data_IF_121485255165
#
_entry.id   IF_121485255165
#
_cell.length_a   1.000
_cell.length_b   1.000
_cell.length_c   1.000
_cell.angle_alpha   90.00
_cell.angle_beta   90.00
_cell.angle_gamma   90.00
#
_symmetry.space_group_name_H-M   'P 1'
#
loop_
_entity.id
_entity.type
_entity.pdbx_description
1 polymer ?
#
# COMPACT_ATOMS: atom_id res chain seq x y z
N UNK A 1 12.35 -9.91 -20.06
CA UNK A 1 11.40 -9.40 -21.02
C UNK A 1 11.01 -8.50 -21.02
N UNK A 2 10.42 -7.57 -21.52
CA UNK A 2 9.72 -6.01 -21.16
C UNK A 2 8.17 -6.73 -21.07
N UNK A 3 7.03 -6.11 -20.69
CA UNK A 3 5.87 -6.66 -20.98
C UNK A 3 5.28 -6.55 -22.34
N UNK A 4 4.84 -7.40 -23.29
CA UNK A 4 4.02 -7.29 -24.71
C UNK A 4 3.18 -5.88 -24.70
N UNK A 5 1.89 -6.21 -23.01
CA UNK A 5 1.40 -5.00 -22.88
C UNK A 5 1.42 -3.55 -22.61
N UNK A 6 1.29 -2.45 -23.72
CA UNK A 6 1.56 -0.77 -23.35
C UNK A 6 1.34 -0.68 -21.84
N UNK A 7 -0.31 -1.05 -21.43
CA UNK A 7 -0.58 -1.19 -19.86
C UNK A 7 -0.98 -2.33 -19.38
N UNK A 8 -0.83 -2.84 -18.15
CA UNK A 8 -1.36 -3.65 -17.60
C UNK A 8 -2.79 -3.73 -17.54
N UNK A 9 -3.23 -4.70 -17.36
CA UNK A 9 -4.59 -5.12 -17.13
C UNK A 9 -5.34 -5.05 -15.81
N UNK A 10 -6.06 -4.02 -15.14
CA UNK A 10 -6.48 -4.01 -14.02
C UNK A 10 -7.40 -4.66 -13.67
N UNK A 11 -7.14 -5.64 -12.39
CA UNK A 11 -8.27 -6.46 -11.96
C UNK A 11 -8.51 -5.64 -10.39
N UNK A 12 -10.36 -6.21 -10.23
CA UNK A 12 -10.23 -5.56 -8.64
C UNK A 12 -9.88 -7.01 -7.71
N UNK A 13 -10.40 -6.57 -6.66
CA UNK A 13 -9.80 -7.82 -5.65
C UNK A 13 -10.24 -9.01 -5.93
N UNK A 14 -11.92 -9.15 -5.99
CA UNK A 14 -12.97 -10.55 -6.43
C UNK A 14 -11.87 -10.91 -7.37
N UNK A 15 -12.07 -10.03 -8.63
CA UNK A 15 -11.43 -10.74 -9.78
C UNK A 15 -9.61 -10.77 -10.09
N UNK A 16 -8.96 -10.45 -9.16
CA UNK A 16 -7.79 -11.10 -8.79
C UNK A 16 -8.07 -12.35 -7.93
N UNK A 17 -8.79 -13.05 -7.14
CA UNK A 17 -8.92 -13.83 -6.49
C UNK A 17 -9.41 -14.76 -7.37
N UNK A 18 -10.18 -14.99 -8.44
CA UNK A 18 -10.82 -16.16 -9.38
C UNK A 18 -9.65 -16.22 -10.39
N UNK A 19 -8.71 -14.82 -10.85
CA UNK A 19 -7.89 -15.65 -11.44
C UNK A 19 -6.70 -16.21 -10.97
N UNK A 20 -6.48 -15.70 -9.60
CA UNK A 20 -5.68 -17.31 -8.73
C UNK A 20 -6.23 -18.02 -8.96
N UNK A 21 -6.89 -18.31 -8.25
CA UNK A 21 -7.87 -19.60 -8.56
C UNK A 21 -8.19 -20.31 -9.56
N UNK A 22 -8.60 -19.93 -10.98
CA UNK A 22 -8.50 -20.21 -12.18
C UNK A 22 -7.26 -20.65 -12.80
N UNK A 23 -5.56 -20.07 -12.35
CA UNK A 23 -3.96 -20.20 -12.26
C UNK A 23 -3.95 -21.74 -11.44
N UNK A 24 -4.47 -21.67 -10.20
CA UNK A 24 -4.15 -22.82 -9.83
C UNK A 24 -4.98 -24.36 -10.20
N UNK A 25 -6.21 -24.35 -10.72
CA UNK A 25 -7.07 -25.64 -11.15
C UNK A 25 -6.95 -25.65 -12.36
N UNK A 26 -7.02 -24.52 -13.29
CA UNK A 26 -6.86 -24.77 -14.61
C UNK A 26 -5.87 -25.09 -15.42
N UNK A 27 -4.65 -24.09 -15.01
CA UNK A 27 -3.37 -23.60 -15.67
C UNK A 27 -2.29 -24.30 -15.22
N UNK A 28 -2.62 -25.54 -14.85
CA UNK A 28 -1.43 -26.80 -14.82
C UNK A 28 0.16 -26.89 -15.36
N UNK A 29 -0.17 -26.65 -16.45
CA UNK A 29 0.42 -25.94 -17.53
C UNK A 29 1.66 -24.97 -17.35
N UNK A 30 1.22 -24.72 -16.48
CA UNK A 30 2.17 -23.17 -15.87
C UNK A 30 3.19 -23.40 -14.82
N UNK A 31 4.27 -23.46 -14.94
CA UNK A 31 5.36 -22.76 -13.58
C UNK A 31 5.10 -21.46 -12.61
N UNK A 32 4.26 -21.55 -11.48
CA UNK A 32 3.80 -20.54 -10.78
C UNK A 32 4.68 -20.25 -9.65
N UNK A 33 5.61 -19.68 -9.57
CA UNK A 33 6.32 -18.72 -8.71
C UNK A 33 5.77 -17.27 -7.73
N UNK A 34 6.18 -17.36 -6.63
CA UNK A 34 5.68 -15.93 -5.50
C UNK A 34 7.08 -14.97 -5.53
N UNK A 35 6.64 -14.25 -5.94
CA UNK A 35 7.72 -13.05 -5.54
C UNK A 35 7.16 -11.87 -4.65
N UNK A 36 7.89 -12.58 -3.15
CA UNK A 36 7.47 -11.80 -1.72
C UNK A 36 8.13 -10.52 -1.69
N UNK A 37 8.95 -9.69 -2.44
CA UNK A 37 9.73 -8.76 -2.53
C UNK A 37 8.67 -7.80 -3.42
N UNK A 38 7.98 -8.35 -4.23
CA UNK A 38 7.45 -7.62 -5.41
C UNK A 38 5.80 -7.60 -4.81
N UNK A 39 5.27 -8.55 -3.78
CA UNK A 39 4.29 -8.83 -3.90
C UNK A 39 3.03 -9.26 -4.72
N UNK A 40 4.16 -10.44 -5.48
CA UNK A 40 3.44 -10.70 -7.24
C UNK A 40 3.75 -12.56 -7.04
N UNK A 41 2.92 -13.05 -8.32
CA UNK A 41 2.81 -14.44 -9.02
C UNK A 41 3.36 -14.41 -9.87
N UNK A 42 4.35 -15.04 -10.50
CA UNK A 42 5.12 -14.72 -11.94
C UNK A 42 4.70 -15.91 -12.42
N UNK A 43 4.14 -16.09 -13.79
CA UNK A 43 3.68 -17.68 -13.99
C UNK A 43 4.61 -17.99 -15.52
N UNK A 44 5.31 -18.91 -15.52
CA UNK A 44 6.50 -19.32 -16.43
C UNK A 44 6.20 -20.36 -17.53
N UNK A 45 6.40 -20.41 -18.10
CA UNK A 45 6.04 -21.13 -19.06
C UNK A 45 6.93 -22.49 -19.21
N UNK A 46 6.82 -23.84 -20.19
CA UNK A 46 7.40 -25.41 -19.98
C UNK A 46 8.90 -24.80 -20.36
N UNK A 47 9.73 -23.57 -21.00
CA UNK A 47 10.81 -23.35 -20.73
C UNK A 47 11.55 -22.28 -19.71
N UNK A 48 10.77 -21.87 -19.23
CA UNK A 48 10.85 -21.03 -17.50
C UNK A 48 10.97 -20.09 -18.08
N UNK A 49 10.60 -19.12 -19.83
CA UNK A 49 10.28 -18.14 -20.07
C UNK A 49 9.05 -17.57 -19.21
N UNK A 50 9.32 -16.15 -18.61
CA UNK A 50 7.86 -14.90 -18.25
C UNK A 50 6.50 -15.20 -19.52
N UNK A 51 5.47 -15.40 -18.88
CA UNK A 51 4.34 -15.24 -19.55
C UNK A 51 3.55 -14.03 -18.95
N UNK A 52 3.36 -14.44 -18.18
CA UNK A 52 2.77 -13.19 -16.87
C UNK A 52 3.12 -12.83 -15.72
N UNK A 53 3.40 -11.24 -15.11
CA UNK A 53 3.26 -11.09 -13.58
C UNK A 53 1.88 -10.82 -13.26
N UNK A 54 1.21 -11.45 -12.29
CA UNK A 54 0.65 -11.42 -11.57
C UNK A 54 1.01 -9.90 -10.07
N UNK A 55 0.51 -8.88 -9.94
CA UNK A 55 0.89 -8.13 -8.98
C UNK A 55 -0.52 -8.31 -7.89
N UNK A 56 -0.65 -8.48 -6.92
CA UNK A 56 -1.61 -8.94 -5.88
C UNK A 56 -2.04 -7.56 -5.43
N UNK A 57 -3.32 -7.21 -4.86
CA UNK A 57 -3.90 -6.01 -3.85
C UNK A 57 -3.13 -6.35 -2.80
N UNK A 58 -2.58 -5.33 -2.48
CA UNK A 58 -2.13 -4.93 -1.13
C UNK A 58 -3.17 -5.36 0.20
N UNK A 59 -4.45 -5.42 0.77
CA UNK A 59 -5.26 -6.16 1.58
C UNK A 59 -4.43 -7.74 1.41
N UNK A 60 -3.69 -8.27 0.42
CA UNK A 60 -3.88 -9.68 0.65
C UNK A 60 -2.68 -10.09 1.60
N UNK A 61 -2.15 -10.96 2.37
CA UNK A 61 -1.46 -11.57 3.24
C UNK A 61 0.01 -11.14 2.64
N UNK A 62 0.90 -10.98 3.43
CA UNK A 62 2.18 -10.92 2.87
C UNK A 62 2.48 -12.58 2.33
N UNK A 63 3.09 -12.38 1.45
CA UNK A 63 3.89 -13.48 1.10
C UNK A 63 4.98 -14.10 2.00
N UNK A 64 5.34 -15.09 2.70
CA UNK A 64 6.65 -15.74 3.45
C UNK A 64 7.83 -16.41 2.74
N UNK A 65 8.09 -16.00 3.31
CA UNK A 65 10.13 -16.60 2.81
C UNK A 65 10.40 -15.87 2.19
N UNK A 66 11.67 -15.63 1.20
CA UNK A 66 12.47 -14.94 0.18
C UNK A 66 12.38 -15.61 -0.92
N UNK A 67 12.38 -14.18 -1.88
CA UNK A 67 12.03 -14.82 -3.47
C UNK A 67 12.61 -16.17 -3.71
N UNK A 68 13.81 -17.02 -3.12
CA UNK A 68 14.17 -18.20 -3.29
C UNK A 68 13.82 -19.45 -2.59
N UNK A 69 13.06 -19.01 -1.79
CA UNK A 69 12.09 -19.99 -0.65
C UNK A 69 11.07 -19.41 -0.39
N UNK A 70 10.23 -18.81 -1.42
CA UNK A 70 8.69 -18.49 -1.00
C UNK A 70 7.87 -19.80 -0.56
N UNK A 71 6.94 -19.57 0.34
CA UNK A 71 5.98 -20.93 0.48
C UNK A 71 5.18 -21.01 -1.07
N UNK A 72 4.45 -22.55 -0.94
CA UNK A 72 3.74 -22.71 -2.13
C UNK A 72 2.98 -21.69 -3.10
N UNK A 73 2.61 -21.90 -4.21
CA UNK A 73 1.22 -20.33 -4.68
C UNK A 73 -0.13 -21.07 -3.89
N UNK A 74 -0.05 -22.41 -3.65
CA UNK A 74 -1.23 -23.18 -3.18
C UNK A 74 -1.31 -22.62 -1.52
N UNK A 75 -0.73 -22.95 -0.84
CA UNK A 75 -0.61 -22.55 0.35
C UNK A 75 -0.96 -20.72 0.81
N UNK A 76 0.00 -20.29 -0.15
CA UNK A 76 -0.64 -19.13 -0.22
C UNK A 76 -1.80 -18.30 -0.57
N UNK A 77 -2.73 -19.19 -1.54
CA UNK A 77 -4.17 -18.73 -1.83
C UNK A 77 -4.52 -19.29 -0.67
N UNK A 78 -4.48 -20.34 0.58
CA UNK A 78 -5.41 -20.58 1.01
C UNK A 78 -4.78 -19.35 2.19
N UNK A 79 -4.12 -18.71 2.69
CA UNK A 79 -4.65 -17.37 3.44
C UNK A 79 -5.28 -16.21 2.40
N UNK A 80 -5.83 -16.06 1.99
CA UNK A 80 -6.41 -14.88 1.25
C UNK A 80 -7.98 -15.19 1.15
N UNK A 81 -8.54 -14.00 1.86
CA UNK A 81 -9.57 -14.02 1.81
C UNK A 81 -10.36 -13.36 0.51
N UNK A 82 -11.65 -14.34 0.72
CA UNK A 82 -12.49 -13.76 -0.66
C UNK A 82 -12.66 -12.45 -0.69
N UNK A 83 -13.60 -11.81 0.73
CA UNK A 83 -13.91 -11.09 0.79
C UNK A 83 -12.87 -9.96 0.76
N UNK A 84 -13.05 -8.52 0.74
CA UNK A 84 -11.70 -7.67 0.97
C UNK A 84 -11.30 -7.40 2.58
N UNK A 85 -10.16 -7.69 3.08
CA UNK A 85 -10.19 -7.54 4.66
C UNK A 85 -10.31 -5.75 4.97
N UNK A 86 -10.17 -5.70 6.45
CA UNK A 86 -10.47 -4.06 6.73
C UNK A 86 -9.04 -3.70 7.03
N UNK A 87 -8.58 -2.68 6.67
CA UNK A 87 -7.18 -1.86 6.87
C UNK A 87 -7.48 -0.75 7.00
N UNK A 88 -6.42 -0.12 7.24
CA UNK A 88 -5.58 1.54 7.84
C UNK A 88 -4.82 1.91 6.31
N UNK A 89 -5.27 2.93 6.27
CA UNK A 89 -4.22 3.80 5.18
C UNK A 89 -3.51 5.13 5.70
N UNK A 90 -2.22 5.04 6.07
CA UNK A 90 -1.38 6.15 6.08
C UNK A 90 -0.56 6.89 5.61
N UNK A 91 -0.92 8.17 5.20
CA UNK A 91 -0.38 8.53 4.23
C UNK A 91 0.46 9.99 4.76
N UNK A 92 1.59 9.97 4.74
CA UNK A 92 2.68 11.03 5.95
C UNK A 92 3.71 11.40 5.03
N UNK A 93 3.58 12.56 4.68
CA UNK A 93 4.46 13.64 4.37
C UNK A 93 4.77 14.71 5.42
N UNK A 94 5.67 15.35 4.88
CA UNK A 94 5.99 16.60 5.82
C UNK A 94 5.22 17.83 5.58
N UNK A 95 4.62 17.61 7.18
CA UNK A 95 3.52 18.87 6.95
C UNK A 95 1.82 18.73 6.43
N UNK A 96 1.84 17.21 6.12
CA UNK A 96 0.50 16.87 5.08
C UNK A 96 0.58 15.42 5.84
N UNK A 97 -0.64 14.87 6.14
CA UNK A 97 -1.11 13.59 6.61
C UNK A 97 -2.31 13.43 5.88
N UNK A 98 -2.98 11.70 5.35
CA UNK A 98 -4.06 11.48 5.25
C UNK A 98 -4.30 10.43 5.81
N UNK A 99 -4.89 10.03 7.17
CA UNK A 99 -5.61 8.19 7.32
C UNK A 99 -6.88 8.51 6.66
N UNK A 100 -7.10 7.14 6.73
CA UNK A 100 -8.50 6.58 6.31
C UNK A 100 -8.56 4.53 7.07
N UNK A 101 -9.73 4.53 7.72
CA UNK A 101 -10.05 3.11 7.74
C UNK A 101 -11.09 3.08 6.46
N UNK A 102 -11.03 1.85 6.36
CA UNK A 102 -11.54 0.85 5.33
C UNK A 102 -12.34 -0.35 5.55
N UNK A 103 -13.30 -0.39 5.39
CA UNK A 103 -14.34 -1.49 5.42
C UNK A 103 -14.81 -2.12 4.53
N UNK A 104 -14.40 -3.11 4.67
CA UNK A 104 -14.32 -4.01 3.37
C UNK A 104 -13.96 -3.12 1.63
N UNK A 105 -13.25 -2.36 2.26
CA UNK A 105 -12.52 -1.16 0.79
C UNK A 105 -13.87 0.04 0.96
N UNK A 106 -15.02 0.34 1.70
CA UNK A 106 -15.63 1.61 1.52
C UNK A 106 -15.15 2.27 3.10
N UNK A 107 -14.49 3.28 2.27
CA UNK A 107 -14.34 4.56 3.98
C UNK A 107 -15.45 5.17 5.00
N UNK A 108 -14.81 4.07 5.94
CA UNK A 108 -15.83 3.88 7.36
C UNK A 108 -15.55 5.49 7.88
N UNK A 109 -14.05 6.00 8.09
CA UNK A 109 -13.54 7.03 8.80
C UNK A 109 -12.36 7.41 7.82
N UNK A 110 -12.15 8.57 8.16
CA UNK A 110 -11.04 9.67 7.60
C UNK A 110 -10.59 11.02 8.24
N UNK A 111 -9.20 11.10 8.49
CA UNK A 111 -8.36 12.37 8.72
C UNK A 111 -7.34 12.78 7.81
N UNK A 112 -7.75 14.05 7.24
CA UNK A 112 -6.82 14.92 7.07
C UNK A 112 -6.38 15.97 8.19
N UNK A 113 -4.79 15.90 8.57
CA UNK A 113 -3.86 16.56 9.39
C UNK A 113 -2.96 17.15 8.17
N UNK A 114 -2.62 18.79 8.74
CA UNK A 114 -2.17 19.71 8.20
C UNK A 114 -1.23 20.71 9.09
N UNK A 115 0.22 20.36 8.88
CA UNK A 115 0.97 21.18 10.22
C UNK A 115 2.05 21.73 9.85
N UNK A 116 2.63 23.50 9.83
CA UNK A 116 3.79 23.95 8.98
C UNK A 116 4.61 23.80 9.52
N UNK A 117 5.38 22.38 8.72
CA UNK A 117 6.61 21.59 8.79
C UNK A 117 7.96 22.45 8.44
N UNK A 118 7.64 22.62 7.11
CA UNK A 118 8.75 23.27 5.92
C UNK A 118 8.55 24.61 6.12
N UNK A 119 9.79 25.60 5.60
CA UNK A 119 9.96 26.74 4.86
C UNK A 119 9.87 26.79 3.38
N UNK A 120 8.66 27.28 3.18
CA UNK A 120 8.29 27.42 1.43
C UNK A 120 9.58 27.39 0.37
N UNK A 121 10.34 28.02 1.14
CA UNK A 121 11.48 28.69 0.17
C UNK A 121 12.96 27.86 0.21
N UNK A 122 13.10 26.31 0.99
CA UNK A 122 14.12 25.96 1.21
C UNK A 122 14.02 24.27 1.49
N UNK A 123 12.66 23.64 0.70
CA UNK A 123 12.66 22.70 0.82
C UNK A 123 13.17 21.08 1.44
N UNK A 124 13.71 21.21 2.62
CA UNK A 124 14.26 20.41 3.23
C UNK A 124 13.81 20.06 4.76
N UNK A 125 13.27 19.35 5.34
CA UNK A 125 13.11 18.84 6.61
C UNK A 125 14.29 19.40 7.26
N UNK A 126 14.43 19.75 8.55
CA UNK A 126 15.49 20.62 9.21
C UNK A 126 15.74 19.46 11.21
N UNK A 127 15.04 18.52 11.30
CA UNK A 127 14.73 17.70 12.21
C UNK A 127 15.92 16.80 12.33
N UNK A 128 17.29 17.00 11.81
CA UNK A 128 17.95 16.44 12.04
C UNK A 128 19.50 17.25 12.60
N UNK A 129 19.24 18.74 12.51
CA UNK A 129 19.97 19.45 12.44
C UNK A 129 19.74 20.86 13.91
N UNK A 130 18.92 20.56 14.64
CA UNK A 130 18.39 21.37 15.76
C UNK A 130 19.02 20.87 17.59
N UNK A 131 19.59 19.54 17.75
CA UNK A 131 20.32 19.21 18.82
C UNK A 131 22.00 20.03 18.64
N UNK A 132 22.61 20.77 17.89
CA UNK A 132 24.12 20.71 17.80
C UNK A 132 24.29 22.15 17.67
N UNK A 133 23.41 23.24 17.71
CA UNK A 133 23.86 24.57 17.68
C UNK A 133 22.82 25.45 18.43
N UNK A 134 23.91 26.28 19.25
CA UNK A 134 22.75 27.23 20.78
C UNK A 134 21.90 27.97 19.76
N UNK A 135 20.78 28.79 21.04
CA UNK A 135 20.17 29.38 20.70
C UNK A 135 19.26 29.54 19.19
N UNK A 136 18.01 28.72 19.43
CA UNK A 136 16.98 28.70 17.74
C UNK A 136 16.19 30.14 18.07
N UNK A 137 16.32 30.31 16.59
CA UNK A 137 15.04 31.27 16.60
C UNK A 137 13.48 30.85 16.56
N UNK A 138 12.76 32.48 16.92
CA UNK A 138 11.63 32.21 17.05
C UNK A 138 10.94 30.91 16.03
N UNK A 139 10.67 30.85 15.06
CA UNK A 139 10.02 30.50 13.73
C UNK A 139 10.65 29.46 13.76
N UNK A 140 11.58 28.79 14.39
CA UNK A 140 12.94 27.82 14.20
C UNK A 140 12.01 26.77 15.37
N UNK A 141 11.49 27.32 16.62
CA UNK A 141 11.02 26.95 17.57
C UNK A 141 9.47 26.21 17.52
N UNK A 142 9.15 27.14 16.52
CA UNK A 142 7.24 27.00 15.78
C UNK A 142 7.35 25.72 15.50
N UNK A 143 8.15 25.90 14.30
CA UNK A 143 8.45 24.40 13.16
C UNK A 143 8.65 23.23 13.65
N UNK A 144 9.45 23.02 14.97
CA UNK A 144 9.44 22.19 15.80
C UNK A 144 8.43 21.53 16.83
N UNK A 145 7.66 22.43 17.18
CA UNK A 145 5.96 22.71 17.95
C UNK A 145 5.92 22.12 17.13
N UNK A 146 5.35 22.27 16.34
CA UNK A 146 4.30 22.07 15.23
C UNK A 146 5.07 20.43 14.07
N UNK A 147 6.01 20.38 14.46
CA UNK A 147 6.05 19.00 14.07
C UNK A 147 5.77 17.88 15.04
N UNK A 148 6.31 17.71 16.37
CA UNK A 148 5.91 17.52 17.51
C UNK A 148 4.29 17.23 17.65
N UNK A 149 3.82 17.86 17.73
CA UNK A 149 2.22 18.32 17.39
C UNK A 149 1.55 17.31 16.18
N UNK A 150 2.17 17.02 14.80
CA UNK A 150 1.50 16.84 13.89
C UNK A 150 1.48 15.03 14.02
N UNK A 151 2.75 14.60 14.89
CA UNK A 151 2.44 13.11 14.92
C UNK A 151 1.83 13.34 16.22
N UNK A 152 1.68 13.62 17.35
CA UNK A 152 1.13 13.87 18.27
C UNK A 152 -0.91 13.59 17.84
N UNK A 153 -1.23 14.69 16.93
CA UNK A 153 -2.08 14.53 16.81
C UNK A 153 -2.66 13.02 15.80
N UNK A 154 -1.60 12.73 15.07
CA UNK A 154 -2.31 11.58 13.90
C UNK A 154 -2.27 9.92 15.01
N UNK A 155 -1.13 9.81 16.09
CA UNK A 155 -1.30 9.01 16.82
C UNK A 155 -2.85 9.52 17.30
N UNK A 156 -2.79 10.35 18.26
CA UNK A 156 -4.18 10.62 19.13
C UNK A 156 -5.47 10.10 18.40
N UNK A 157 -5.22 10.45 16.85
CA UNK A 157 -6.66 10.34 15.75
C UNK A 157 -7.02 8.80 15.91
N UNK A 158 -5.89 7.91 15.73
CA UNK A 158 -5.57 6.55 15.59
C UNK A 158 -6.53 6.15 16.52
N UNK A 159 -5.82 6.39 18.08
CA UNK A 159 -6.29 5.68 19.04
C UNK A 159 -7.99 6.50 19.77
N UNK A 160 -8.33 7.52 19.12
CA UNK A 160 -9.61 8.05 19.33
C UNK A 160 -10.69 7.09 18.27
N UNK A 161 -10.05 6.59 17.05
CA UNK A 161 -10.92 5.62 15.89
C UNK A 161 -11.35 3.90 16.85
N UNK A 162 -10.07 3.75 17.72
CA UNK A 162 -10.31 2.54 18.51
C UNK A 162 -10.55 0.87 17.64
N UNK A 163 -9.77 1.40 16.42
CA UNK A 163 -10.01 0.60 15.23
C UNK A 163 -8.45 -0.46 15.40
N UNK A 164 -7.88 -0.11 15.44
CA UNK A 164 -6.29 -0.37 14.88
C UNK A 164 -6.03 -1.40 15.31
N UNK A 165 -6.57 -2.24 16.40
CA UNK A 165 -6.45 -3.57 17.11
C UNK A 165 -7.21 -4.47 15.84
N UNK A 166 -8.58 -4.30 15.15
CA UNK A 166 -9.44 -4.54 14.84
C UNK A 166 -8.96 -4.87 12.80
N UNK A 167 -8.16 -3.53 12.77
CA UNK A 167 -7.78 -3.78 11.30
C UNK A 167 -7.09 -5.11 11.00
N UNK A 168 -6.71 -6.00 9.71
CA UNK A 168 -6.01 -6.79 9.11
C UNK A 168 -4.93 -6.41 8.56
N UNK A 169 -4.70 -5.18 8.12
CA UNK A 169 -4.02 -4.60 7.33
C UNK A 169 -3.89 -2.92 7.87
N UNK A 170 -2.37 -2.28 7.96
CA UNK A 170 -1.81 -0.98 8.26
C UNK A 170 -0.82 -0.90 6.75
N UNK A 171 -1.68 -0.02 5.71
CA UNK A 171 -0.96 0.57 4.48
C UNK A 171 -0.12 1.80 5.03
N UNK A 172 0.79 1.87 4.49
CA UNK A 172 1.35 3.39 4.60
C UNK A 172 2.16 3.57 3.73
N UNK A 173 2.40 5.10 3.56
CA UNK A 173 3.60 5.55 3.11
C UNK A 173 4.16 6.93 3.65
N UNK A 174 5.69 6.69 4.03
CA UNK A 174 6.20 7.60 5.04
C UNK A 174 7.64 7.54 4.78
N UNK A 175 8.30 8.27 4.52
CA UNK A 175 9.70 8.37 4.60
C UNK A 175 10.12 8.10 6.12
N UNK A 176 11.58 6.98 5.80
CA UNK A 176 11.97 7.14 7.05
C UNK A 176 12.26 7.70 8.38
N UNK A 177 12.71 8.45 8.09
CA UNK A 177 12.88 9.74 9.48
C UNK A 177 11.32 10.23 9.56
N UNK A 178 10.18 10.20 8.70
CA UNK A 178 8.77 10.71 9.16
C UNK A 178 8.08 9.42 9.88
N UNK A 179 8.51 8.68 8.95
CA UNK A 179 7.95 7.10 10.10
C UNK A 179 8.78 6.79 11.32
N UNK A 180 9.61 7.33 11.63
CA UNK A 180 10.40 6.71 12.91
C UNK A 180 9.94 7.88 14.10
N UNK A 181 9.42 9.19 13.46
CA UNK A 181 8.84 10.17 14.16
C UNK A 181 7.67 9.92 14.73
N UNK A 182 6.62 9.27 13.89
CA UNK A 182 5.34 8.85 14.00
C UNK A 182 5.60 7.83 15.92
N UNK A 183 6.71 6.81 15.85
CA UNK A 183 6.70 5.51 17.06
C UNK A 183 7.48 7.18 18.36
N UNK A 184 7.91 8.08 17.74
CA UNK A 184 9.05 8.70 19.15
C UNK A 184 8.01 9.90 19.17
N UNK A 185 6.97 9.89 19.11
CA UNK A 185 5.82 11.30 19.58
C UNK A 185 4.90 10.71 21.39
N UNK A 186 4.72 11.82 21.71
CA UNK A 186 4.68 11.23 23.51
C UNK A 186 3.41 10.93 23.56
N UNK A 187 2.09 11.19 22.16
CA UNK A 187 1.54 10.49 22.41
C UNK A 187 1.45 8.87 21.88
N UNK A 188 1.77 7.98 22.65
CA UNK A 188 1.88 6.98 21.89
C UNK A 188 1.32 5.72 20.24
N UNK A 189 2.51 5.71 19.54
CA UNK A 189 1.62 4.81 18.58
C UNK A 189 0.54 3.78 18.62
N UNK A 190 -0.68 3.43 18.52
CA UNK A 190 -1.65 2.56 18.77
C UNK A 190 -0.95 0.87 18.51
N UNK A 191 -0.09 1.17 17.26
CA UNK A 191 0.90 -0.14 17.17
C UNK A 191 2.21 0.18 17.24
N UNK A 192 2.90 -1.22 16.68
CA UNK A 192 4.73 -1.12 16.93
C UNK A 192 5.01 -1.31 15.50
N UNK A 193 6.11 -0.90 15.48
CA UNK A 193 7.02 -0.08 14.43
C UNK A 193 7.23 -1.59 13.50
N UNK A 194 7.18 -3.09 14.39
CA UNK A 194 7.62 -4.29 13.52
C UNK A 194 6.40 -5.32 13.59
N UNK A 195 4.92 -4.20 14.07
CA UNK A 195 3.94 -5.13 13.66
C UNK A 195 3.56 -5.97 12.13
N UNK A 196 3.04 -6.95 12.30
CA UNK A 196 3.18 -7.69 10.90
C UNK A 196 2.36 -7.18 10.35
N UNK A 197 1.17 -6.57 10.40
CA UNK A 197 -0.02 -6.37 9.55
C UNK A 197 0.55 -4.80 8.79
N UNK A 198 1.66 -4.29 8.88
CA UNK A 198 2.25 -3.21 8.47
C UNK A 198 2.64 -3.62 6.69
N UNK A 199 2.05 -2.87 6.07
CA UNK A 199 2.41 -3.15 4.26
C UNK A 199 2.85 -1.61 3.70
N UNK A 200 4.23 -1.37 2.82
CA UNK A 200 4.50 0.12 2.43
C UNK A 200 3.83 -0.09 1.08
N UNK A 201 3.65 1.26 1.00
CA UNK A 201 2.93 1.42 -0.27
C UNK A 201 3.56 1.41 -1.37
N UNK A 202 3.63 0.82 -2.33
CA UNK A 202 4.59 1.09 -3.86
C UNK A 202 4.34 1.68 -4.71
N UNK A 203 3.74 2.52 -4.04
CA UNK A 203 3.28 3.94 -5.37
C UNK A 203 3.48 5.01 -4.87
N UNK A 204 3.91 6.45 -5.51
CA UNK A 204 4.18 7.44 -5.51
C UNK A 204 2.84 8.32 -4.89
N UNK A 205 2.72 8.58 -3.96
CA UNK A 205 1.60 9.34 -2.73
C UNK A 205 1.95 10.84 -3.26
N UNK A 206 0.92 11.19 -3.58
CA UNK A 206 0.65 13.29 -4.34
C UNK A 206 0.59 13.40 -2.60
N UNK A 207 0.22 15.13 -2.30
CA UNK A 207 0.35 15.85 -1.20
C UNK A 207 -1.29 15.12 -0.71
N UNK A 208 -0.92 13.94 0.54
CA UNK A 208 -2.04 13.45 1.57
C UNK A 208 -2.79 14.48 1.60
N UNK A 209 -4.27 13.94 1.08
CA UNK A 209 -5.61 14.54 1.38
C UNK A 209 -6.39 14.03 1.15
N UNK A 210 -7.56 14.20 0.82
CA UNK A 210 -8.96 13.15 0.86
C UNK A 210 -9.00 12.61 -0.13
N UNK A 211 -8.23 13.39 -1.91
CA UNK A 211 -8.69 12.54 -3.14
C UNK A 211 -7.66 11.65 -3.27
N UNK A 212 -6.24 12.08 -2.76
CA UNK A 212 -5.20 10.98 -2.73
C UNK A 212 -5.06 9.79 -1.87
N UNK A 213 -6.09 9.67 -0.67
CA UNK A 213 -6.55 8.70 0.20
C UNK A 213 -7.14 8.08 -0.94
N UNK A 214 -8.35 8.44 -1.60
CA UNK A 214 -9.03 7.69 -2.49
C UNK A 214 -8.41 7.04 -3.50
N UNK A 215 -7.31 7.71 -3.87
CA UNK A 215 -6.75 7.06 -5.29
C UNK A 215 -5.82 6.32 -4.87
N UNK A 216 -5.31 6.23 -3.92
CA UNK A 216 -4.35 5.10 -3.36
C UNK A 216 -5.24 3.78 -2.64
N UNK A 217 -6.79 4.19 -1.74
CA UNK A 217 -7.43 2.90 -1.81
C UNK A 217 -8.12 2.33 -3.06
N UNK A 218 -7.88 2.44 -4.18
CA UNK A 218 -8.29 2.54 -5.71
C UNK A 218 -7.02 1.03 -6.02
N UNK A 219 -5.75 2.26 -5.91
CA UNK A 219 -4.53 1.42 -6.44
C UNK A 219 -4.47 -0.04 -5.52
N UNK A 220 -4.33 0.18 -4.15
CA UNK A 220 -4.42 -1.05 -2.98
C UNK A 220 -5.02 -1.84 -3.13
N UNK A 221 -6.84 -1.76 -3.84
CA UNK A 221 -7.32 -2.30 -3.47
C UNK A 221 -7.32 -3.46 -5.18
N UNK A 222 -6.52 -2.89 -6.31
CA UNK A 222 -6.45 -3.40 -7.51
C UNK A 222 -5.35 -4.73 -7.52
N UNK A 223 -5.67 -5.47 -8.43
CA UNK A 223 -4.59 -6.60 -9.26
C UNK A 223 -4.23 -6.53 -10.33
N UNK A 224 -2.32 -6.76 -10.55
CA UNK A 224 -2.21 -6.04 -11.84
C UNK A 224 -1.64 -7.12 -12.88
N UNK A 225 -2.18 -7.39 -14.08
CA UNK A 225 -1.54 -7.95 -14.88
C UNK A 225 -0.59 -7.55 -16.02
N UNK A 226 0.89 -7.94 -15.56
CA UNK A 226 1.55 -7.49 -17.05
C UNK A 226 2.22 -8.73 -17.64
N UNK A 227 1.90 -8.72 -19.15
CA UNK A 227 1.77 -9.33 -19.87
C UNK A 227 3.35 -9.70 -21.08
N UNK A 228 3.83 -10.65 -20.87
CA UNK A 228 4.97 -10.68 -21.71
C UNK A 228 4.75 -11.75 -22.85
N UNK A 229 4.00 -12.56 -23.17
CA UNK A 229 3.66 -13.55 -24.33
C UNK A 229 2.21 -13.53 -24.44
N UNK A 230 1.86 -13.60 -25.29
CA UNK A 230 0.26 -13.56 -25.98
C UNK A 230 -0.09 -14.64 -25.27
N UNK A 231 -1.27 -14.21 -24.41
CA UNK A 231 -2.09 -15.37 -23.46
C UNK A 231 -3.42 -15.30 -24.17
N UNK A 232 -4.08 -16.50 -24.70
CA UNK A 232 -5.04 -16.56 -24.60
C UNK A 232 -5.96 -16.79 -23.23
N UNK A 233 -6.62 -15.87 -22.63
CA UNK A 233 -6.71 -15.35 -21.48
C UNK A 233 -8.34 -14.52 -21.69
N UNK A 234 -8.55 -14.26 -23.08
CA UNK A 234 -9.75 -13.50 -23.91
C UNK A 234 -10.90 -14.66 -23.02
N UNK A 235 -10.65 -15.80 -23.31
CA UNK A 235 -12.37 -16.07 -22.35
C UNK A 235 -12.42 -15.85 -20.92
N UNK A 236 -11.55 -16.20 -20.27
CA UNK A 236 -11.49 -15.64 -18.54
C UNK A 236 -12.01 -14.32 -18.54
N UNK A 237 -11.39 -13.38 -18.78
CA UNK A 237 -11.11 -12.03 -18.94
C UNK A 237 -12.91 -11.41 -19.40
N UNK A 238 -13.29 -12.42 -20.50
CA UNK A 238 -14.57 -11.93 -21.32
C UNK A 238 -16.15 -12.58 -20.08
N UNK A 239 -15.53 -13.59 -19.40
CA UNK A 239 -16.68 -14.10 -18.29
C UNK A 239 -16.52 -12.66 -17.13
N UNK A 240 -15.83 -12.48 -16.77
CA UNK A 240 -15.15 -11.57 -15.71
C UNK A 240 -15.24 -9.83 -16.21
N UNK A 241 -16.48 -9.55 -16.56
CA UNK A 241 -16.85 -8.14 -16.92
C UNK A 241 -15.38 -6.96 -16.27
N UNK A 242 -14.59 -6.57 -16.99
CA UNK A 242 -14.21 -5.20 -15.90
C UNK A 242 -15.06 -4.32 -15.89
N UNK A 243 -14.85 -4.24 -14.78
CA UNK A 243 -15.50 -2.54 -14.27
C UNK A 243 -14.45 -1.62 -14.99
N UNK A 244 -15.43 -0.80 -15.61
CA UNK A 244 -14.85 0.17 -16.68
C UNK A 244 -14.09 1.36 -15.62
N UNK A 245 -13.29 1.68 -15.31
CA UNK A 245 -12.90 2.68 -14.50
C UNK A 245 -12.90 4.15 -15.68
N UNK A 246 -14.14 4.61 -15.28
CA UNK A 246 -14.39 5.78 -15.79
C UNK A 246 -13.34 6.74 -16.09
N UNK A 247 -13.29 6.87 -17.14
CA UNK A 247 -11.58 7.94 -17.37
C UNK A 247 -11.71 9.30 -17.18
N UNK A 248 -13.61 9.50 -17.23
CA UNK A 248 -14.31 11.04 -17.80
C UNK A 248 -14.30 11.62 -15.94
N UNK A 249 -13.54 11.39 -14.85
CA UNK A 249 -13.89 12.01 -13.90
C UNK A 249 -12.29 12.22 -13.81
N UNK A 250 -11.54 13.39 -14.47
CA UNK A 250 -10.69 14.43 -13.81
C UNK A 250 -10.55 16.09 -14.63
#
# INVERSE_FOLDING_TARGET
MEPTNEQPQILSYEQTYQFFEYLLEERTDLNLQLQAKKNALIALDANYDPWFELKFPLPYPAIEGEDDQTESPADYFNKISTTLPDYLILLIQAGNAALGYFEEGEMSNHKVVRKYMIRKKQGKFQGSHLKTKGKSKYGSRVRLNNTLEFFEDINQKLEDWEIVEEVDRILYFASIPLWNMLFESKVPCPFEKEDIRLRKIPKDVQIPNYDELLRINTFAQSGWVHIYQSIDLDEFFEQIEPQELDDDEW
#
